data_IF_346549382825
#
_entry.id   IF_346549382825
#
_cell.length_a   1.000
_cell.length_b   1.000
_cell.length_c   1.000
_cell.angle_alpha   90.00
_cell.angle_beta   90.00
_cell.angle_gamma   90.00
#
_symmetry.space_group_name_H-M   'P 1'
#
loop_
_entity.id
_entity.type
_entity.pdbx_description
1 polymer ?
#
# COMPACT_ATOMS: atom_id res chain seq x y z
N UNK A 1 10.76 3.51 -2.17
CA UNK A 1 9.18 2.88 -1.95
C UNK A 1 8.40 2.35 -3.15
N UNK A 2 7.50 1.59 -2.85
CA UNK A 2 6.32 1.93 -3.96
C UNK A 2 5.27 1.21 -3.66
N UNK A 3 3.87 1.58 -4.31
CA UNK A 3 2.45 1.25 -3.86
C UNK A 3 2.53 0.59 -4.61
N UNK A 4 1.48 -0.73 -5.17
CA UNK A 4 1.44 -1.22 -6.20
C UNK A 4 -0.55 -1.50 -5.92
N UNK A 5 -1.37 -0.70 -6.75
CA UNK A 5 -2.44 -0.08 -6.66
C UNK A 5 -3.25 -0.77 -7.97
N UNK A 6 -5.15 -0.13 -7.85
CA UNK A 6 -5.79 -0.89 -8.43
C UNK A 6 -7.10 0.15 -8.27
N UNK A 7 -7.93 1.05 -9.29
CA UNK A 7 -8.81 1.63 -9.11
C UNK A 7 -9.74 1.21 -7.71
N UNK A 8 -10.15 1.71 -7.03
CA UNK A 8 -10.73 0.81 -5.87
C UNK A 8 -10.60 1.92 -4.89
N UNK A 9 -11.51 1.38 -3.56
CA UNK A 9 -11.23 1.99 -2.36
C UNK A 9 -10.01 1.78 -1.46
N UNK A 10 -10.02 0.52 -1.40
CA UNK A 10 -8.65 0.00 -0.65
C UNK A 10 -7.51 0.72 -0.95
N UNK A 11 -7.46 1.06 -1.93
CA UNK A 11 -6.04 1.50 -2.84
C UNK A 11 -6.47 2.94 -2.75
N UNK A 12 -7.08 3.52 -2.76
CA UNK A 12 -7.81 4.97 -2.40
C UNK A 12 -7.31 5.26 -0.92
N UNK A 13 -8.23 4.60 -0.23
CA UNK A 13 -7.45 4.97 1.42
C UNK A 13 -6.46 4.69 1.68
N UNK A 14 -5.18 3.96 0.98
CA UNK A 14 -3.63 4.08 1.19
C UNK A 14 -2.87 5.33 0.38
N UNK A 15 -3.65 5.66 -0.97
CA UNK A 15 -2.57 6.59 -1.35
C UNK A 15 -3.09 8.26 -0.26
N UNK A 16 -4.59 8.30 0.11
CA UNK A 16 -4.98 9.70 0.87
C UNK A 16 -3.94 9.21 1.85
N UNK A 17 -3.89 8.31 2.83
CA UNK A 17 -3.24 8.18 3.64
C UNK A 17 -1.89 9.06 3.57
N UNK A 18 -1.30 8.46 2.48
CA UNK A 18 0.00 8.80 2.22
C UNK A 18 0.34 9.87 1.90
N UNK A 19 -0.97 10.71 1.07
CA UNK A 19 -0.59 12.00 0.99
C UNK A 19 -0.68 12.52 2.32
N UNK A 20 -1.90 12.37 2.89
CA UNK A 20 -1.52 13.32 4.06
C UNK A 20 -0.52 13.49 5.10
N UNK A 21 0.45 12.10 5.14
CA UNK A 21 1.47 11.73 5.89
C UNK A 21 2.64 12.62 5.18
N UNK A 22 2.71 12.87 3.68
CA UNK A 22 4.05 14.02 2.69
C UNK A 22 4.63 12.59 2.40
N UNK A 23 4.05 11.39 2.26
CA UNK A 23 4.89 10.29 1.64
C UNK A 23 4.51 10.26 0.09
N UNK A 24 5.21 9.86 -0.79
CA UNK A 24 4.95 9.84 -1.98
C UNK A 24 5.83 8.65 -2.48
N UNK A 25 5.39 7.77 -2.42
CA UNK A 25 5.80 6.31 -3.68
C UNK A 25 5.39 6.37 -4.69
N UNK A 26 6.64 5.35 -5.14
CA UNK A 26 6.60 5.47 -6.73
C UNK A 26 4.80 4.36 -6.98
N UNK A 27 4.28 4.90 -7.63
CA UNK A 27 2.91 4.19 -8.03
C UNK A 27 2.82 3.43 -9.24
N UNK A 28 2.51 2.16 -8.60
CA UNK A 28 2.66 0.81 -9.93
C UNK A 28 1.15 0.41 -10.06
N UNK A 29 0.84 0.46 -11.40
CA UNK A 29 -0.80 -0.02 -11.82
C UNK A 29 -0.76 -1.40 -11.65
N UNK A 30 -1.58 -2.13 -11.31
CA UNK A 30 -1.88 -3.40 -11.44
C UNK A 30 -3.33 -3.60 -12.01
N UNK A 31 -3.40 -4.46 -13.34
CA UNK A 31 -4.37 -5.07 -14.17
C UNK A 31 -5.34 -5.53 -13.60
N UNK A 32 -5.99 -5.57 -12.53
CA UNK A 32 -6.89 -6.37 -12.21
C UNK A 32 -8.25 -6.73 -13.51
N UNK A 33 -8.61 -6.95 -14.27
CA UNK A 33 -9.53 -6.96 -15.48
C UNK A 33 -8.59 -8.69 -16.18
N UNK A 34 -7.28 -7.77 -16.71
CA UNK A 34 -6.43 -9.12 -16.86
C UNK A 34 -5.62 -10.46 -16.21
N UNK A 35 -6.16 -10.01 -14.93
CA UNK A 35 -5.70 -10.35 -13.83
C UNK A 35 -3.92 -10.30 -13.63
N UNK A 36 -3.47 -9.77 -13.61
CA UNK A 36 -2.24 -9.21 -13.55
C UNK A 36 -2.21 -9.57 -11.96
N UNK A 37 -2.78 -8.93 -10.95
CA UNK A 37 -2.83 -9.76 -9.43
C UNK A 37 -2.18 -11.03 -9.66
N UNK A 38 -2.86 -12.20 -10.43
CA UNK A 38 -2.71 -13.36 -10.34
C UNK A 38 -1.56 -14.05 -10.92
N UNK A 39 -0.63 -13.20 -11.18
CA UNK A 39 0.33 -13.07 -12.37
C UNK A 39 1.28 -13.63 -11.13
N UNK A 40 2.39 -14.71 -11.52
CA UNK A 40 3.54 -15.29 -11.01
C UNK A 40 4.65 -14.18 -10.21
N UNK A 41 5.20 -13.12 -10.83
CA UNK A 41 6.20 -11.74 -11.01
C UNK A 41 4.66 -10.98 -9.34
N UNK A 42 3.14 -10.86 -10.01
CA UNK A 42 2.94 -10.53 -8.53
C UNK A 42 2.97 -11.09 -7.87
N UNK A 43 2.81 -12.41 -7.57
CA UNK A 43 2.25 -13.03 -6.26
C UNK A 43 3.49 -13.48 -5.77
N UNK A 44 4.92 -13.11 -6.37
CA UNK A 44 5.71 -13.46 -5.36
C UNK A 44 6.04 -12.06 -4.55
N UNK A 45 5.20 -11.12 -4.45
CA UNK A 45 5.19 -9.98 -4.01
C UNK A 45 4.06 -9.91 -2.81
N UNK A 46 3.07 -10.74 -3.30
CA UNK A 46 1.82 -11.03 -2.14
C UNK A 46 1.42 -11.74 -2.72
N UNK A 47 1.45 -13.25 -1.85
CA UNK A 47 1.04 -14.39 -2.45
C UNK A 47 -0.53 -14.81 -1.86
N UNK A 48 -1.35 -13.41 -2.05
CA UNK A 48 -2.38 -13.23 -1.60
C UNK A 48 -3.01 -12.85 -2.65
N UNK A 49 -2.36 -12.60 -3.77
CA UNK A 49 -2.80 -11.79 -5.06
C UNK A 49 -3.63 -10.60 -4.84
N UNK A 50 -3.84 -9.42 -3.99
CA UNK A 50 -3.94 -9.35 -3.37
C UNK A 50 -3.95 -7.10 -3.89
N UNK A 51 -4.52 -6.16 -4.11
CA UNK A 51 -4.06 -4.85 -3.96
C UNK A 51 -4.70 -4.09 -2.81
N UNK A 52 -4.13 -3.11 -2.46
CA UNK A 52 -2.73 -2.15 -2.55
C UNK A 52 -1.44 -3.37 -2.02
N UNK A 53 -0.71 -2.98 -1.97
CA UNK A 53 0.74 -4.05 -1.97
C UNK A 53 2.35 -2.79 -1.46
N UNK A 54 2.13 -2.20 -0.26
CA UNK A 54 3.44 -1.67 -0.49
C UNK A 54 4.75 -2.40 -0.24
N UNK A 55 5.64 -1.90 -1.27
CA UNK A 55 6.92 -2.51 -0.76
C UNK A 55 8.19 -1.38 -0.57
N UNK A 56 8.90 -1.89 0.20
CA UNK A 56 9.94 -1.06 0.99
C UNK A 56 10.67 -1.43 1.84
N UNK A 57 11.93 -1.18 0.83
CA UNK A 57 13.03 -1.71 1.99
C UNK A 57 12.80 -3.07 1.87
N UNK A 58 12.79 -3.99 0.74
CA UNK A 58 12.47 -4.96 0.61
C UNK A 58 11.49 -6.13 1.33
N UNK A 59 10.79 -5.61 1.87
CA UNK A 59 9.34 -5.33 2.66
C UNK A 59 8.07 -5.45 1.68
N UNK A 60 7.02 -6.40 2.23
CA UNK A 60 6.06 -6.08 1.38
C UNK A 60 4.66 -6.03 2.54
N UNK A 61 4.10 -5.30 2.26
CA UNK A 61 2.51 -4.89 3.34
C UNK A 61 1.90 -5.50 2.33
N UNK A 62 0.64 -6.23 2.75
CA UNK A 62 -0.25 -6.30 1.60
C UNK A 62 -2.07 -6.04 2.35
N UNK A 63 -1.87 -5.65 3.52
CA UNK A 63 -3.42 -5.48 4.06
C UNK A 63 -3.33 -4.11 3.72
N UNK A 64 -4.52 -3.36 3.75
CA UNK A 64 -4.58 -2.00 3.95
C UNK A 64 -4.26 -1.43 5.29
N UNK A 65 -4.70 -1.32 6.41
CA UNK A 65 -4.66 -1.08 7.94
C UNK A 65 -3.03 -1.66 7.78
N UNK A 66 -2.54 -2.79 7.27
CA UNK A 66 -1.14 -2.86 8.12
C UNK A 66 -0.35 -1.52 7.48
N UNK A 67 -0.38 -1.54 5.56
CA UNK A 67 -0.05 -0.41 5.39
C UNK A 67 0.09 0.75 5.91
N UNK A 68 -1.14 1.13 6.32
CA UNK A 68 -1.29 2.47 7.05
C UNK A 68 -0.36 2.57 8.51
N UNK A 69 -0.90 1.54 9.08
CA UNK A 69 0.36 1.57 10.00
C UNK A 69 1.49 1.61 9.96
N UNK A 70 2.09 1.45 9.04
CA UNK A 70 3.65 1.00 8.91
C UNK A 70 3.88 2.59 8.35
N UNK A 71 2.99 3.29 7.41
CA UNK A 71 3.34 5.05 7.47
C UNK A 71 3.39 5.31 8.08
N UNK A 72 2.71 5.02 9.07
CA UNK A 72 2.21 6.13 10.14
C UNK A 72 3.49 5.99 10.96
N UNK A 73 4.42 4.50 11.08
CA UNK A 73 5.28 4.58 11.95
C UNK A 73 6.50 5.27 11.20
N UNK A 74 6.51 5.76 9.96
CA UNK A 74 7.23 6.39 9.58
C UNK A 74 7.56 7.34 9.80
N UNK A 75 6.43 7.85 9.58
CA UNK A 75 6.12 9.91 9.62
C UNK A 75 5.27 10.05 11.11
N UNK A 76 5.49 9.66 12.82
CA UNK A 76 4.77 9.84 13.93
C UNK A 76 4.29 11.34 14.29
N UNK A 77 4.98 11.97 13.73
CA UNK A 77 4.99 14.12 14.06
C UNK A 77 3.63 14.38 13.83
N UNK A 78 2.91 13.60 12.58
CA UNK A 78 1.45 13.89 11.94
C UNK A 78 0.67 12.51 12.18
N UNK A 79 -0.06 12.39 13.69
CA UNK A 79 -0.70 10.81 13.43
C UNK A 79 -1.79 10.98 13.10
N UNK A 80 -2.22 10.08 11.86
CA UNK A 80 -3.78 9.85 11.72
C UNK A 80 -4.70 8.66 12.23
N UNK A 81 -3.86 8.02 12.95
CA UNK A 81 -4.47 6.70 13.03
C UNK A 81 -4.56 6.99 14.76
N UNK A 82 -5.09 7.93 15.10
CA UNK A 82 -5.49 8.28 16.71
C UNK A 82 -4.94 7.30 17.83
N UNK A 83 -3.90 7.57 17.67
CA UNK A 83 -2.82 6.80 18.79
C UNK A 83 -3.06 7.30 19.94
N UNK A 84 -2.99 8.54 20.56
CA UNK A 84 -3.42 9.53 21.47
C UNK A 84 -4.04 8.56 22.52
N UNK A 85 -4.69 8.07 22.20
CA UNK A 85 -5.57 8.03 23.14
C UNK A 85 -5.31 7.68 24.31
#
# INVERSE_FOLDING_TARGET
MKLYYAEGPSSRIVRMFAAEKKIFPELVSVNLIDGEHLQSEYLKKNSLGHVPCLEHNQKYFSETVAICEYLEELHPANPLLGRNI
#
